data_IF_758569042694
#
_entry.id   IF_758569042694
#
_cell.length_a   1.000
_cell.length_b   1.000
_cell.length_c   1.000
_cell.angle_alpha   90.00
_cell.angle_beta   90.00
_cell.angle_gamma   90.00
#
_symmetry.space_group_name_H-M   'P 1'
#
loop_
_entity.id
_entity.type
_entity.pdbx_description
1 polymer ?
#
# COMPACT_ATOMS: atom_id res chain seq x y z
N UNK A 1 7.86 -15.11 6.12
CA UNK A 1 6.69 -15.98 5.71
C UNK A 1 6.90 -16.28 4.08
N UNK A 2 6.70 -17.45 4.12
CA UNK A 2 6.71 -17.79 2.66
C UNK A 2 5.40 -17.87 1.88
N UNK A 3 5.47 -17.10 0.50
CA UNK A 3 4.12 -16.70 0.09
C UNK A 3 3.35 -18.15 -0.25
N UNK A 4 2.21 -17.94 0.29
CA UNK A 4 1.17 -19.41 -0.38
C UNK A 4 1.34 -19.57 -1.70
N UNK A 5 1.89 -21.03 -2.14
CA UNK A 5 1.70 -21.43 -3.88
C UNK A 5 0.80 -20.94 -4.44
N UNK A 6 1.11 -20.45 -5.80
CA UNK A 6 -0.13 -19.78 -6.30
C UNK A 6 -0.27 -18.88 -5.81
N UNK A 7 0.21 -17.82 -5.01
CA UNK A 7 -0.23 -16.77 -4.59
C UNK A 7 0.52 -15.95 -5.30
N UNK A 8 0.01 -14.67 -6.20
CA UNK A 8 0.52 -13.42 -6.60
C UNK A 8 0.71 -12.58 -5.68
N UNK A 9 2.34 -11.93 -5.21
CA UNK A 9 2.60 -10.55 -4.34
C UNK A 9 2.81 -9.79 -5.54
N UNK A 10 2.11 -8.39 -5.33
CA UNK A 10 2.93 -7.06 -5.25
C UNK A 10 3.46 -6.18 -4.66
N UNK A 11 4.77 -5.93 -4.44
CA UNK A 11 4.95 -4.99 -3.87
C UNK A 11 5.11 -3.49 -4.03
N UNK A 12 4.86 -2.76 -3.87
CA UNK A 12 4.67 -0.80 -4.14
C UNK A 12 5.33 -0.20 -2.34
N UNK A 13 6.51 0.23 -3.16
CA UNK A 13 7.69 1.32 -2.38
C UNK A 13 6.74 2.08 -1.74
N UNK A 14 6.61 2.88 -0.83
CA UNK A 14 5.85 4.49 -0.21
C UNK A 14 7.45 4.96 0.40
N UNK A 15 7.39 6.33 0.25
CA UNK A 15 8.16 6.82 0.91
C UNK A 15 8.85 6.21 2.71
N UNK A 16 9.72 7.14 2.79
CA UNK A 16 10.34 6.42 4.34
C UNK A 16 9.79 4.92 4.92
N UNK A 17 11.13 4.36 3.91
CA UNK A 17 11.00 2.70 4.00
C UNK A 17 9.86 1.65 4.60
N UNK A 18 8.54 2.48 3.93
CA UNK A 18 7.62 1.42 3.97
C UNK A 18 7.39 0.84 2.41
N UNK A 19 6.34 -0.44 2.98
CA UNK A 19 6.00 -0.38 1.61
C UNK A 19 4.65 -1.26 1.82
N UNK A 20 3.42 -1.25 0.75
CA UNK A 20 2.31 -2.15 1.01
C UNK A 20 2.35 -3.31 -0.16
N UNK A 21 2.41 -4.63 0.42
CA UNK A 21 2.43 -5.54 -0.76
C UNK A 21 0.61 -6.00 -0.46
N UNK A 22 0.40 -6.11 -2.05
CA UNK A 22 -1.05 -6.96 -2.56
C UNK A 22 -0.71 -8.20 -3.00
N UNK A 23 -1.36 -9.45 -2.58
CA UNK A 23 -1.59 -10.83 -2.34
C UNK A 23 -2.93 -10.75 -3.04
N UNK A 24 -3.05 -11.93 -3.89
CA UNK A 24 -4.26 -11.92 -4.28
C UNK A 24 -3.60 -13.72 -5.04
N UNK A 25 -4.85 -14.39 -5.01
CA UNK A 25 -4.88 -15.90 -5.22
C UNK A 25 -6.36 -16.31 -5.52
N UNK A 26 -6.82 -17.40 -5.43
CA UNK A 26 -8.03 -18.29 -5.86
C UNK A 26 -9.11 -18.05 -4.78
N UNK A 27 -8.24 -17.88 -3.89
CA UNK A 27 -9.40 -17.73 -2.23
C UNK A 27 -9.47 -16.02 -2.04
N UNK A 28 -9.04 -15.54 -2.76
CA UNK A 28 -9.02 -13.95 -2.15
C UNK A 28 -8.11 -12.75 -2.42
N UNK A 29 -8.34 -11.51 -2.02
CA UNK A 29 -7.08 -10.64 -2.01
C UNK A 29 -6.85 -10.64 -0.43
N UNK A 30 -5.20 -10.33 -0.32
CA UNK A 30 -5.23 -9.22 1.21
C UNK A 30 -4.37 -7.70 0.71
N UNK A 31 -4.34 -7.32 1.13
CA UNK A 31 -3.50 -6.24 1.32
C UNK A 31 -2.86 -6.14 2.56
N UNK A 32 -1.18 -5.84 3.15
CA UNK A 32 -0.18 -5.87 3.73
C UNK A 32 0.52 -4.50 3.88
N UNK A 33 0.12 -3.49 4.88
CA UNK A 33 1.37 -2.60 4.87
C UNK A 33 2.17 -2.92 5.66
N UNK A 34 3.44 -2.27 5.43
CA UNK A 34 4.98 -3.22 6.00
C UNK A 34 5.30 -2.00 5.99
N UNK A 35 6.28 -1.17 7.66
CA UNK A 35 7.55 -0.53 7.65
C UNK A 35 8.20 -1.02 8.37
N UNK A 36 9.54 -1.51 7.67
CA UNK A 36 10.63 -1.93 8.07
C UNK A 36 11.87 -0.95 8.65
N UNK A 37 12.28 -1.45 9.52
CA UNK A 37 13.18 -0.63 10.46
C UNK A 37 14.61 -1.66 9.99
N UNK A 38 15.65 -1.02 9.11
CA UNK A 38 16.83 -1.98 9.20
C UNK A 38 18.07 -0.86 9.03
N UNK A 39 17.92 0.08 10.22
CA UNK A 39 19.01 1.08 10.43
C UNK A 39 19.41 1.08 11.99
N UNK A 40 20.64 1.16 12.40
CA UNK A 40 21.38 1.01 13.64
C UNK A 40 20.54 3.01 14.21
N UNK A 41 19.93 3.91 13.19
CA UNK A 41 19.77 5.28 12.98
C UNK A 41 18.66 5.23 13.73
N UNK A 42 17.53 4.60 13.28
CA UNK A 42 15.82 4.52 13.52
C UNK A 42 15.13 3.19 14.76
N UNK A 43 16.27 3.00 15.74
CA UNK A 43 15.87 1.84 16.62
C UNK A 43 14.61 2.26 17.22
N UNK A 44 14.01 3.64 17.40
CA UNK A 44 13.02 3.55 18.19
C UNK A 44 11.46 4.27 17.02
N UNK A 45 11.85 4.13 16.18
CA UNK A 45 10.50 4.16 15.34
C UNK A 45 9.78 2.77 14.83
N UNK A 46 8.66 3.19 14.67
CA UNK A 46 7.98 1.41 14.91
C UNK A 46 7.75 0.77 13.76
N UNK A 47 8.46 -0.13 14.12
CA UNK A 47 7.86 -1.16 12.79
C UNK A 47 6.53 -2.05 12.98
N UNK A 48 6.27 -2.07 11.97
CA UNK A 48 4.83 -2.35 11.90
C UNK A 48 4.47 -3.63 10.47
N UNK A 49 3.89 -4.19 10.60
CA UNK A 49 3.47 -5.42 9.79
C UNK A 49 1.97 -5.84 10.03
N UNK A 50 0.91 -5.02 8.82
CA UNK A 50 -0.65 -5.39 9.32
C UNK A 50 -0.89 -5.68 7.95
N UNK A 51 -1.86 -7.05 8.18
CA UNK A 51 -2.16 -7.89 7.02
C UNK A 51 -4.23 -7.38 6.82
N UNK A 52 -4.74 -7.68 6.00
CA UNK A 52 -6.40 -7.08 6.19
C UNK A 52 -6.63 -7.90 4.73
N UNK A 53 -7.64 -8.68 4.53
CA UNK A 53 -8.01 -9.71 3.67
C UNK A 53 -9.15 -8.75 3.07
N UNK A 54 -9.59 -8.23 1.69
CA UNK A 54 -9.78 -7.17 0.95
C UNK A 54 -11.77 -8.48 0.59
N UNK A 55 -12.53 -8.34 0.98
CA UNK A 55 -13.67 -8.13 0.17
C UNK A 55 -13.11 -7.58 -1.64
N UNK A 56 -13.85 -8.13 -2.63
CA UNK A 56 -13.68 -7.80 -3.84
C UNK A 56 -14.41 -6.33 -4.04
N UNK A 57 -15.45 -5.89 -3.41
CA UNK A 57 -16.05 -4.65 -3.19
C UNK A 57 -15.40 -3.23 -2.57
N UNK A 58 -14.38 -3.81 -1.76
CA UNK A 58 -13.82 -2.97 -0.45
C UNK A 58 -12.55 -2.59 -1.46
N UNK A 59 -12.31 -3.86 -2.11
CA UNK A 59 -11.30 -3.15 -2.89
C UNK A 59 -11.11 -2.35 -3.72
N UNK A 60 -11.83 -2.28 -4.89
CA UNK A 60 -12.28 -1.47 -5.78
C UNK A 60 -13.00 -0.25 -4.79
N UNK A 61 -13.61 -0.20 -3.84
CA UNK A 61 -13.37 1.13 -3.13
C UNK A 61 -12.47 1.58 -2.79
N UNK A 62 -11.40 1.19 -2.37
CA UNK A 62 -10.56 0.92 -1.87
C UNK A 62 -9.18 1.82 -3.13
N UNK A 63 -9.42 1.17 -4.42
CA UNK A 63 -8.78 1.96 -5.15
C UNK A 63 -9.54 2.81 -6.17
N UNK A 64 -10.64 2.96 -6.07
CA UNK A 64 -11.32 4.17 -6.31
C UNK A 64 -11.23 5.16 -5.60
N UNK A 65 -11.17 5.69 -4.07
CA UNK A 65 -10.72 6.41 -3.30
C UNK A 65 -9.17 6.84 -3.73
N UNK A 66 -8.22 6.15 -3.60
CA UNK A 66 -7.00 6.53 -4.10
C UNK A 66 -6.85 7.08 -5.32
N UNK A 67 -7.34 7.01 -6.32
CA UNK A 67 -7.44 7.69 -7.98
C UNK A 67 -8.13 8.56 -7.02
N UNK A 68 -9.12 8.95 -6.98
CA UNK A 68 -10.56 10.23 -6.61
C UNK A 68 -9.15 11.36 -5.94
N UNK A 69 -8.53 10.95 -4.80
CA UNK A 69 -7.68 11.70 -3.81
C UNK A 69 -6.52 12.35 -4.83
N UNK A 70 -5.73 11.35 -5.83
CA UNK A 70 -4.85 11.97 -6.56
C UNK A 70 -5.44 12.86 -7.79
N UNK A 71 -6.54 12.73 -8.08
CA UNK A 71 -7.48 13.73 -9.44
C UNK A 71 -6.98 15.11 -8.61
N UNK A 72 -7.92 14.99 -7.53
CA UNK A 72 -7.74 16.29 -6.89
C UNK A 72 -6.89 17.15 -6.42
N UNK A 73 -5.75 15.86 -6.13
CA UNK A 73 -4.48 16.50 -5.83
C UNK A 73 -3.83 17.60 -6.69
N UNK A 74 -3.84 16.66 -7.82
CA UNK A 74 -3.65 17.26 -9.56
C UNK A 74 -3.81 18.54 -9.94
N UNK A 75 -5.23 18.78 -9.65
CA UNK A 75 -5.93 19.91 -10.05
C UNK A 75 -6.14 21.07 -8.64
N UNK A 76 -5.94 21.01 -7.58
CA UNK A 76 -5.44 21.79 -6.57
C UNK A 76 -3.94 22.48 -7.55
N UNK A 77 -2.42 21.34 -7.84
CA UNK A 77 -1.16 21.71 -7.91
C UNK A 77 -1.30 22.42 -9.11
N UNK A 78 -2.38 22.44 -10.04
CA UNK A 78 -2.53 23.16 -11.48
C UNK A 78 -2.77 24.53 -11.27
N UNK A 79 -3.64 24.79 -10.14
CA UNK A 79 -3.96 26.10 -9.92
C UNK A 79 -3.42 26.76 -8.79
N UNK A 80 -2.21 26.15 -8.65
CA UNK A 80 -1.46 27.23 -7.85
C UNK A 80 -0.09 27.06 -8.30
N UNK A 81 0.07 26.83 -9.23
CA UNK A 81 0.77 27.30 -10.44
C UNK A 81 2.46 26.60 -10.33
N UNK A 82 2.34 25.20 -9.89
CA UNK A 82 3.54 24.83 -9.39
C UNK A 82 3.32 23.30 -10.25
N UNK A 83 3.14 23.06 -11.38
CA UNK A 83 3.51 22.29 -13.21
C UNK A 83 4.64 22.53 -13.57
#
# INVERSE_FOLDING_TARGET
MTTPKGTRCRKIGLVADGCIHVYSNSRGLTLQVRRSVPTEEDILAPSFKVAVPLRPSEAIELAAELLAVVSNDAERLRKEGLE
#
